data_IF_920933754632
#
_entry.id   IF_920933754632
#
_cell.length_a   1.000
_cell.length_b   1.000
_cell.length_c   1.000
_cell.angle_alpha   90.00
_cell.angle_beta   90.00
_cell.angle_gamma   90.00
#
_symmetry.space_group_name_H-M   'P 1'
#
loop_
_entity.id
_entity.type
_entity.pdbx_description
1 polymer ?
#
# COMPACT_ATOMS: atom_id res chain seq x y z
N UNK A 1 -5.43 -13.02 -10.59
CA UNK A 1 -5.14 -12.43 -8.61
C UNK A 1 -5.35 -10.98 -8.72
N UNK A 2 -5.60 -10.68 -7.28
CA UNK A 2 -5.69 -9.37 -7.29
C UNK A 2 -4.43 -9.58 -6.04
N UNK A 3 -3.70 -8.26 -6.20
CA UNK A 3 -2.47 -8.28 -5.03
C UNK A 3 -3.10 -7.10 -4.36
N UNK A 4 -2.98 -7.22 -3.24
CA UNK A 4 -3.77 -5.96 -2.23
C UNK A 4 -3.01 -5.46 -1.48
N UNK A 5 -2.78 -4.05 -1.12
CA UNK A 5 -1.73 -3.29 -0.14
C UNK A 5 -2.56 -2.57 0.56
N UNK A 6 -1.72 -2.94 1.76
CA UNK A 6 -2.20 -1.99 3.04
C UNK A 6 -0.96 -1.09 3.28
N UNK A 7 -1.66 0.80 3.38
CA UNK A 7 -0.59 1.44 4.17
C UNK A 7 -0.94 2.11 5.38
N UNK A 8 -0.11 2.24 6.47
CA UNK A 8 -0.84 2.55 7.85
C UNK A 8 0.52 3.36 8.23
N UNK A 9 0.02 4.92 9.03
CA UNK A 9 0.92 6.03 9.56
C UNK A 9 0.03 5.53 11.01
N UNK A 10 1.59 5.54 11.97
CA UNK A 10 1.32 5.34 13.09
C UNK A 10 0.47 6.09 14.30
N UNK A 11 0.16 7.46 13.40
CA UNK A 11 -0.51 8.29 14.37
C UNK A 11 -1.95 8.56 14.25
N UNK A 12 -2.11 7.66 13.40
CA UNK A 12 -3.87 8.18 12.42
C UNK A 12 -4.79 6.85 12.46
N UNK A 13 -4.38 5.21 12.77
CA UNK A 13 -4.65 4.44 12.32
C UNK A 13 -5.57 4.52 10.67
N UNK A 14 -5.13 5.01 9.81
CA UNK A 14 -5.23 4.94 8.69
C UNK A 14 -4.51 4.54 7.62
N UNK A 15 -6.25 3.47 6.78
CA UNK A 15 -5.29 2.56 6.13
C UNK A 15 -6.13 2.87 4.85
N UNK A 16 -4.30 3.25 3.96
CA UNK A 16 -4.95 3.50 2.08
C UNK A 16 -4.77 1.78 1.51
N UNK A 17 -6.04 1.94 1.23
CA UNK A 17 -6.31 0.32 0.16
C UNK A 17 -5.76 0.81 -1.35
N UNK A 18 -4.80 -0.49 -1.85
CA UNK A 18 -4.68 -0.50 -3.36
C UNK A 18 -4.78 -1.54 -3.85
N UNK A 19 -6.00 -1.46 -4.94
CA UNK A 19 -6.09 -2.88 -5.52
C UNK A 19 -5.27 -3.19 -6.67
N UNK A 20 -4.85 -4.20 -7.31
CA UNK A 20 -4.41 -4.29 -8.30
C UNK A 20 -4.77 -5.59 -8.95
N UNK A 21 -5.19 -5.66 -10.74
CA UNK A 21 -4.74 -7.05 -11.12
C UNK A 21 -4.30 -6.89 -12.57
N UNK A 22 -3.31 -7.62 -12.56
CA UNK A 22 -2.89 -8.65 -13.87
C UNK A 22 -3.60 -8.20 -15.46
N UNK A 23 -2.54 -7.71 -16.36
CA UNK A 23 -1.96 -8.78 -17.46
C UNK A 23 -0.52 -8.01 -18.43
N UNK A 24 0.16 -7.98 -18.54
CA UNK A 24 1.48 -7.10 -19.25
C UNK A 24 1.86 -5.87 -18.32
N UNK A 25 0.70 -5.38 -18.20
CA UNK A 25 0.49 -4.05 -17.02
C UNK A 25 -0.29 -4.40 -16.16
N UNK A 26 -0.29 -3.28 -15.03
CA UNK A 26 -0.87 -3.48 -13.99
C UNK A 26 -1.63 -2.32 -14.10
N UNK A 27 -3.23 -3.22 -13.48
CA UNK A 27 -4.48 -1.83 -13.41
C UNK A 27 -4.72 -1.89 -11.96
N UNK A 28 -4.85 -1.03 -11.20
CA UNK A 28 -5.77 0.17 -10.46
C UNK A 28 -6.86 0.23 -10.54
N UNK A 29 -7.71 -0.72 -10.24
CA UNK A 29 -9.45 -1.13 -10.15
C UNK A 29 -9.78 -0.09 -9.36
N UNK A 30 -9.01 0.07 -8.15
CA UNK A 30 -10.18 0.73 -7.17
C UNK A 30 -9.04 1.12 -5.69
N UNK A 31 -9.32 2.36 -5.27
CA UNK A 31 -8.86 3.27 -4.25
C UNK A 31 -9.55 2.95 -2.86
N UNK A 32 -9.27 2.69 -1.65
CA UNK A 32 -9.99 3.30 -0.30
C UNK A 32 -9.20 3.72 0.88
N UNK A 33 -9.58 4.83 1.23
CA UNK A 33 -8.63 5.10 2.73
C UNK A 33 -9.74 5.40 3.70
N UNK A 34 -9.49 4.71 4.56
CA UNK A 34 -10.96 5.83 5.76
C UNK A 34 -9.37 4.98 7.20
N UNK A 35 -9.79 6.50 8.34
CA UNK A 35 -9.30 6.41 9.46
C UNK A 35 -10.25 5.72 10.80
N UNK A 36 -9.72 5.34 11.52
CA UNK A 36 -9.84 4.99 13.25
C UNK A 36 -11.08 3.51 13.35
N UNK A 37 -10.80 2.68 12.04
CA UNK A 37 -11.50 1.33 11.65
C UNK A 37 -10.62 0.07 12.19
N UNK A 38 -11.11 -0.74 12.19
CA UNK A 38 -10.30 -2.28 12.46
C UNK A 38 -9.97 -2.70 11.78
N UNK A 39 -9.20 -3.89 11.57
CA UNK A 39 -9.57 -5.01 10.39
C UNK A 39 -10.32 -5.63 9.84
N UNK A 40 -11.18 -5.84 10.40
CA UNK A 40 -12.99 -6.69 10.30
C UNK A 40 -13.57 -5.37 9.11
N UNK A 41 -13.36 -4.37 9.14
CA UNK A 41 -13.84 -3.21 8.85
C UNK A 41 -13.27 -3.52 7.19
N UNK A 42 -12.21 -3.43 7.39
CA UNK A 42 -11.40 -3.99 6.12
C UNK A 42 -11.74 -5.13 5.23
N UNK A 43 -11.60 -6.08 6.01
CA UNK A 43 -12.36 -7.37 5.78
C UNK A 43 -13.32 -7.94 5.42
N UNK A 44 -14.25 -7.07 5.77
CA UNK A 44 -15.50 -6.84 5.08
C UNK A 44 -15.87 -6.08 3.76
N UNK A 45 -14.94 -4.83 3.61
CA UNK A 45 -14.84 -3.90 2.29
C UNK A 45 -13.93 -5.38 1.53
N UNK A 46 -13.53 -5.57 1.65
CA UNK A 46 -12.37 -6.93 0.59
C UNK A 46 -13.63 -7.54 0.11
N UNK A 47 -14.02 -8.62 0.94
CA UNK A 47 -15.01 -9.51 1.14
C UNK A 47 -16.63 -9.08 -0.12
N UNK A 48 -17.07 -7.54 -0.16
CA UNK A 48 -18.17 -7.08 -0.54
C UNK A 48 -17.79 -7.05 -2.06
N UNK A 49 -16.28 -6.92 -2.34
CA UNK A 49 -15.76 -6.90 -4.26
C UNK A 49 -15.66 -7.93 -4.52
N UNK A 50 -16.39 -7.80 -6.10
CA UNK A 50 -16.70 -9.04 -6.72
C UNK A 50 -15.38 -9.34 -7.33
N UNK A 51 -14.29 -9.47 -6.37
CA UNK A 51 -12.58 -9.56 -6.78
C UNK A 51 -11.88 -10.92 -6.49
N UNK A 52 -11.08 -11.11 -7.05
CA UNK A 52 -10.39 -13.10 -6.31
C UNK A 52 -8.70 -12.26 -6.17
N UNK A 53 -8.44 -12.29 -4.59
CA UNK A 53 -7.91 -11.78 -4.00
C UNK A 53 -6.52 -12.83 -4.19
N UNK A 54 -5.08 -12.27 -4.25
CA UNK A 54 -3.87 -13.31 -4.24
C UNK A 54 -3.03 -12.64 -3.13
N UNK A 55 -2.06 -11.93 -2.65
CA UNK A 55 -1.01 -11.47 -2.01
C UNK A 55 -1.48 -10.37 -0.89
N UNK A 56 -1.58 -10.42 0.12
CA UNK A 56 -2.03 -8.94 0.72
C UNK A 56 -1.03 -8.54 1.49
N UNK A 57 -0.01 -7.41 0.57
CA UNK A 57 1.00 -6.77 1.30
C UNK A 57 0.65 -5.77 2.51
N UNK A 58 1.42 -5.62 3.61
CA UNK A 58 1.16 -4.93 4.43
C UNK A 58 2.29 -4.22 5.27
N UNK A 59 2.25 -3.06 5.72
CA UNK A 59 3.61 -2.51 5.99
C UNK A 59 4.35 -2.93 7.24
N UNK A 60 5.51 -3.26 7.71
CA UNK A 60 5.90 -3.71 8.76
C UNK A 60 5.44 -3.23 10.16
N UNK A 61 4.78 -2.29 10.32
CA UNK A 61 3.93 -1.54 11.87
C UNK A 61 2.36 -2.97 11.93
N UNK A 62 2.10 -3.53 10.74
CA UNK A 62 1.11 -4.96 11.45
C UNK A 62 1.65 -6.17 11.79
N UNK A 63 2.74 -6.37 11.57
CA UNK A 63 3.68 -7.58 12.18
C UNK A 63 4.11 -6.86 13.86
N UNK A 64 3.71 -5.89 14.45
CA UNK A 64 3.84 -5.60 15.69
C UNK A 64 2.40 -6.05 16.63
N UNK A 65 3.04 -6.96 17.37
CA UNK A 65 1.96 -7.38 18.50
C UNK A 65 1.02 -6.70 19.37
N UNK A 66 0.16 -6.26 19.52
CA UNK A 66 -0.47 -5.20 20.01
C UNK A 66 -0.45 -6.42 21.81
N UNK A 67 0.15 -5.94 22.22
CA UNK A 67 -0.09 -6.35 23.96
C UNK A 67 -1.40 -6.02 24.77
N UNK A 68 -2.55 -6.51 24.11
CA UNK A 68 -3.86 -6.10 25.17
C UNK A 68 -3.58 -7.55 25.65
N UNK A 69 -3.80 -7.06 27.38
CA UNK A 69 -4.07 -7.74 28.61
C UNK A 69 -4.95 -8.82 28.52
N UNK A 70 -4.43 -10.14 28.33
CA UNK A 70 -4.65 -11.37 28.15
C UNK A 70 -3.05 -12.78 27.60
N UNK A 71 -3.09 -14.07 27.95
CA UNK A 71 -2.57 -14.73 27.52
C UNK A 71 -2.87 -14.95 25.92
N UNK A 72 -1.76 -14.84 25.04
CA UNK A 72 -1.81 -15.15 23.54
C UNK A 72 -2.73 -13.38 22.76
N UNK A 73 -1.41 -12.21 22.80
CA UNK A 73 -1.16 -11.29 22.25
C UNK A 73 -1.13 -11.88 20.75
N UNK A 74 -2.35 -11.68 19.71
CA UNK A 74 -1.73 -11.88 18.78
C UNK A 74 -1.49 -11.00 17.63
N UNK A 75 -0.43 -10.64 17.00
CA UNK A 75 -0.17 -10.03 15.84
C UNK A 75 -1.13 -10.07 14.70
N UNK A 76 -1.57 -8.54 14.18
CA UNK A 76 -2.55 -7.95 13.29
C UNK A 76 -2.27 -8.57 11.94
N UNK A 77 -1.28 -9.01 11.74
CA UNK A 77 -1.25 -10.28 10.36
C UNK A 77 -1.67 -11.68 10.86
N UNK A 78 -2.32 -11.83 11.86
CA UNK A 78 -2.61 -13.46 12.47
C UNK A 78 -4.15 -13.37 12.91
N UNK A 79 -4.59 -11.69 13.08
CA UNK A 79 -5.79 -11.51 13.12
C UNK A 79 -6.82 -11.06 11.75
N UNK A 80 -5.57 -10.17 10.95
CA UNK A 80 -6.08 -9.99 9.47
C UNK A 80 -6.36 -11.62 8.36
N UNK A 81 -5.35 -12.48 8.88
CA UNK A 81 -5.70 -13.97 8.20
C UNK A 81 -6.92 -14.61 8.53
N UNK A 82 -7.33 -14.40 10.17
CA UNK A 82 -8.27 -15.32 11.02
C UNK A 82 -10.00 -14.60 9.73
N UNK A 83 -9.36 -13.08 9.37
CA UNK A 83 -10.94 -12.57 9.17
C UNK A 83 -10.67 -12.49 7.51
N UNK A 84 -9.80 -13.71 7.25
CA UNK A 84 -9.81 -13.69 5.62
C UNK A 84 -9.02 -12.92 4.77
N UNK A 85 -8.34 -12.28 5.21
CA UNK A 85 -7.08 -11.56 4.19
C UNK A 85 -5.99 -12.00 4.10
N UNK A 86 -5.63 -13.34 3.43
CA UNK A 86 -4.57 -14.29 3.01
C UNK A 86 -4.51 -14.67 1.91
N UNK A 87 -3.15 -14.97 1.79
CA UNK A 87 -1.91 -14.69 2.33
C UNK A 87 -0.82 -13.17 2.61
N UNK A 88 -0.95 -13.05 3.99
CA UNK A 88 -0.21 -11.50 4.08
C UNK A 88 1.08 -11.39 3.94
N UNK A 89 1.52 -10.69 3.11
CA UNK A 89 3.37 -10.61 2.81
C UNK A 89 3.74 -9.23 3.93
N UNK A 90 4.55 -9.23 5.13
CA UNK A 90 4.84 -7.88 5.71
C UNK A 90 6.08 -7.69 4.55
N UNK A 91 5.88 -5.98 4.09
CA UNK A 91 7.07 -5.23 3.28
C UNK A 91 7.77 -4.40 4.71
N UNK A 92 9.27 -4.77 4.20
CA UNK A 92 9.34 -3.78 5.11
C UNK A 92 9.63 -2.25 4.83
N UNK A 93 10.03 -2.11 6.85
CA UNK A 93 10.31 -0.67 6.27
C UNK A 93 11.40 0.34 6.23
N UNK A 94 11.14 1.18 5.03
CA UNK A 94 12.69 2.34 4.93
C UNK A 94 13.55 2.50 6.21
N UNK A 95 14.52 2.04 5.80
CA UNK A 95 15.17 2.47 7.26
C UNK A 95 16.16 3.73 6.96
N UNK A 96 15.98 4.44 6.52
CA UNK A 96 16.40 5.75 6.29
C UNK A 96 15.65 6.73 5.03
N UNK A 97 16.04 7.68 4.80
CA UNK A 97 15.37 8.59 3.91
C UNK A 97 15.90 8.39 2.33
N UNK A 98 17.60 7.36 2.67
CA UNK A 98 17.77 7.24 1.31
C UNK A 98 16.26 5.94 0.69
N UNK A 99 16.06 4.77 1.13
CA UNK A 99 15.67 3.92 1.07
C UNK A 99 13.77 4.43 0.66
N UNK A 100 13.75 5.49 1.24
CA UNK A 100 12.35 6.33 1.22
C UNK A 100 11.94 6.82 -0.08
N UNK A 101 13.53 7.74 -0.44
CA UNK A 101 13.72 8.30 -1.95
C UNK A 101 14.00 6.91 -2.82
N UNK A 102 14.78 6.06 -2.71
CA UNK A 102 14.39 4.40 -3.39
C UNK A 102 13.76 4.03 -4.01
N UNK A 103 12.36 3.95 -3.14
CA UNK A 103 10.53 3.73 -3.19
C UNK A 103 9.87 4.60 -3.84
N UNK A 104 10.30 6.12 -3.64
CA UNK A 104 9.80 7.31 -4.66
C UNK A 104 10.04 6.94 -6.20
N UNK A 105 11.75 6.68 -6.18
CA UNK A 105 12.30 5.75 -7.42
C UNK A 105 11.34 4.87 -8.12
N UNK A 106 11.36 4.42 -7.33
CA UNK A 106 10.74 2.25 -7.97
C UNK A 106 9.01 2.78 -8.12
N UNK A 107 8.29 4.07 -7.09
CA UNK A 107 7.31 4.27 -7.86
C UNK A 107 6.90 4.77 -9.27
N UNK A 108 7.88 6.18 -9.16
CA UNK A 108 8.10 7.21 -10.66
C UNK A 108 8.21 5.58 -11.99
N UNK A 109 9.02 4.81 -11.80
CA UNK A 109 9.49 3.46 -12.96
C UNK A 109 8.25 2.90 -13.17
N UNK A 110 6.85 2.52 -12.06
CA UNK A 110 6.26 1.65 -12.19
C UNK A 110 4.86 2.42 -12.41
N UNK A 111 4.86 3.76 -12.35
CA UNK A 111 3.63 4.46 -12.85
C UNK A 111 3.18 4.64 -14.25
N UNK A 112 4.20 4.74 -15.29
CA UNK A 112 4.34 4.28 -17.09
C UNK A 112 3.48 3.01 -17.18
N UNK A 113 3.39 1.97 -16.17
CA UNK A 113 2.96 0.88 -16.21
C UNK A 113 1.86 0.38 -15.73
N UNK A 114 1.43 1.45 -14.98
CA UNK A 114 -0.31 1.34 -14.12
C UNK A 114 -1.14 2.22 -15.04
N UNK A 115 -2.71 1.60 -14.95
CA UNK A 115 -3.90 1.96 -15.43
C UNK A 115 -4.68 2.27 -13.92
N UNK A 116 -5.40 3.72 -14.11
CA UNK A 116 -5.68 3.73 -12.65
C UNK A 116 -7.50 3.66 -13.31
N UNK A 117 -8.62 3.20 -12.46
CA UNK A 117 -9.81 3.62 -12.91
C UNK A 117 -10.18 5.21 -12.47
N UNK A 118 -10.41 5.70 -12.96
CA UNK A 118 -10.14 7.55 -12.47
C UNK A 118 -11.38 8.01 -11.82
N UNK A 119 -12.22 7.30 -11.96
CA UNK A 119 -12.72 7.64 -10.54
C UNK A 119 -13.03 6.94 -9.32
N UNK A 120 -12.82 5.45 -9.48
CA UNK A 120 -12.78 4.67 -8.07
C UNK A 120 -11.49 5.31 -7.23
N UNK A 121 -10.27 5.40 -8.22
CA UNK A 121 -9.06 5.76 -7.80
C UNK A 121 -9.02 7.55 -7.41
N UNK A 122 -10.10 8.17 -8.16
CA UNK A 122 -9.93 9.71 -7.49
C UNK A 122 -9.20 9.86 -6.63
N UNK A 123 -9.57 9.85 -5.26
CA UNK A 123 -8.93 10.01 -4.06
C UNK A 123 -7.18 9.60 -4.05
N UNK A 124 -6.85 8.29 -4.58
CA UNK A 124 -5.55 7.60 -4.66
C UNK A 124 -5.02 8.34 -5.54
N UNK A 125 -5.50 9.10 -6.45
CA UNK A 125 -4.81 10.07 -7.72
C UNK A 125 -4.41 10.98 -7.68
N UNK A 126 -5.18 11.64 -6.96
CA UNK A 126 -5.30 13.09 -6.33
C UNK A 126 -3.68 13.25 -4.69
N UNK A 127 -3.85 11.92 -4.29
CA UNK A 127 -2.72 11.78 -3.78
C UNK A 127 -1.44 11.24 -3.98
N UNK A 128 -1.41 10.70 -5.24
CA UNK A 128 0.01 10.72 -6.42
C UNK A 128 0.00 12.13 -6.62
N UNK A 129 -0.52 12.59 -7.63
CA UNK A 129 -0.60 14.26 -7.84
C UNK A 129 -0.01 15.24 -7.05
N UNK A 130 -0.61 15.31 -5.67
CA UNK A 130 -0.41 16.03 -4.62
C UNK A 130 1.01 15.97 -3.95
N UNK A 131 1.51 14.63 -4.09
CA UNK A 131 2.94 14.28 -3.27
C UNK A 131 3.93 15.42 -3.51
N UNK A 132 4.70 15.45 -2.48
CA UNK A 132 5.80 16.51 -3.29
C UNK A 132 6.87 16.47 -2.03
N UNK A 133 7.97 17.33 -2.06
CA UNK A 133 8.82 17.13 -1.16
C UNK A 133 8.51 18.21 -0.34
N UNK A 134 9.07 18.26 1.45
CA UNK A 134 9.55 19.49 2.00
C UNK A 134 9.56 20.33 1.63
N UNK A 135 9.22 21.22 1.54
CA UNK A 135 9.64 22.90 1.18
C UNK A 135 10.63 23.87 2.81
N UNK A 136 11.49 23.95 2.98
CA UNK A 136 12.01 24.84 3.95
C UNK A 136 12.14 26.07 3.87
N UNK A 137 10.74 27.01 4.43
CA UNK A 137 10.93 28.69 3.74
C UNK A 137 11.93 29.45 4.30
N UNK A 138 12.79 29.05 5.70
CA UNK A 138 13.76 29.67 5.92
C UNK A 138 15.02 29.48 4.72
N UNK A 139 15.94 28.56 4.70
CA UNK A 139 16.60 28.02 3.66
C UNK A 139 16.21 28.17 2.36
N UNK A 140 14.96 28.86 1.79
CA UNK A 140 14.36 28.93 0.44
C UNK A 140 15.00 27.38 -0.51
N UNK A 141 14.70 26.25 0.54
CA UNK A 141 15.03 25.02 -0.71
C UNK A 141 14.39 24.09 -0.02
N UNK A 142 13.66 23.14 -1.22
CA UNK A 142 13.42 22.16 -1.03
C UNK A 142 14.02 20.88 0.04
N UNK A 143 13.53 20.34 0.74
CA UNK A 143 14.42 19.54 1.57
C UNK A 143 14.06 17.68 1.11
N UNK A 144 15.42 17.22 1.30
CA UNK A 144 15.24 15.85 0.50
C UNK A 144 14.24 14.61 1.25
N UNK A 145 13.45 15.16 1.83
CA UNK A 145 12.21 14.27 2.93
C UNK A 145 10.65 15.11 2.26
N UNK A 146 9.62 13.87 2.02
CA UNK A 146 8.69 14.07 1.34
C UNK A 146 7.77 15.21 2.58
N UNK A 147 6.93 15.89 1.99
CA UNK A 147 5.89 16.73 2.46
C UNK A 147 5.12 15.64 3.21
N UNK A 148 4.71 15.39 4.69
CA UNK A 148 3.72 14.75 5.47
C UNK A 148 2.61 14.98 5.54
N UNK A 149 1.43 14.95 4.66
CA UNK A 149 0.17 15.81 4.15
C UNK A 149 -0.80 14.82 4.20
N UNK A 150 -2.00 14.97 3.62
CA UNK A 150 -3.51 14.27 3.00
C UNK A 150 -2.41 12.93 1.92
N UNK A 151 -1.65 13.94 1.12
CA UNK A 151 -1.41 12.78 0.16
C UNK A 151 -0.46 11.74 0.12
N UNK A 152 0.18 12.12 1.54
CA UNK A 152 1.13 11.17 1.99
C UNK A 152 0.74 9.92 2.15
N UNK A 153 -0.59 9.74 2.55
CA UNK A 153 -1.07 8.11 3.07
C UNK A 153 -1.30 7.42 1.53
N UNK A 154 -1.81 8.25 0.76
CA UNK A 154 -2.14 6.94 -0.72
C UNK A 154 -0.64 7.64 -1.04
N UNK A 155 0.19 8.03 -1.66
CA UNK A 155 1.35 7.76 -2.14
C UNK A 155 2.62 6.94 -1.61
N UNK A 156 2.54 6.91 0.20
CA UNK A 156 2.52 6.06 0.99
C UNK A 156 2.22 4.17 0.63
N UNK A 157 1.37 4.15 0.50
CA UNK A 157 0.10 3.29 0.52
C UNK A 157 1.09 2.72 -1.00
N UNK A 158 1.13 3.60 -1.84
CA UNK A 158 1.23 3.08 -3.30
C UNK A 158 2.94 3.16 -3.27
N UNK A 159 4.01 3.47 -2.58
CA UNK A 159 5.23 2.45 -2.38
C UNK A 159 5.28 1.12 -1.68
N UNK A 160 4.39 0.64 -1.07
CA UNK A 160 4.66 -0.56 -0.68
C UNK A 160 4.14 -1.30 -1.25
N UNK A 161 3.14 -0.77 -2.37
CA UNK A 161 3.16 -1.38 -3.56
C UNK A 161 4.22 -1.29 -4.59
N UNK A 162 4.88 -0.46 -4.65
CA UNK A 162 5.58 -0.33 -6.13
C UNK A 162 6.97 -1.54 -5.44
N UNK A 163 7.11 -1.43 -4.08
CA UNK A 163 8.45 -1.83 -3.70
C UNK A 163 8.32 -3.56 -3.17
N UNK A 164 7.30 -3.50 -2.44
CA UNK A 164 6.53 -5.37 -2.68
C UNK A 164 6.12 -5.68 -3.99
N UNK A 165 5.97 -5.20 -5.24
CA UNK A 165 5.22 -5.72 -6.10
C UNK A 165 6.61 -6.28 -6.70
N UNK A 166 6.70 -8.12 -6.69
CA UNK A 166 7.60 -8.83 -7.59
C UNK A 166 6.70 -9.55 -9.24
N UNK A 167 7.01 -8.98 -10.27
CA UNK A 167 6.42 -9.73 -11.05
C UNK A 167 6.62 -10.94 -10.93
N UNK A 168 5.71 -11.93 -11.32
CA UNK A 168 6.04 -13.12 -11.58
C UNK A 168 6.57 -13.32 -12.90
N UNK A 169 7.49 -14.17 -13.00
CA UNK A 169 8.25 -14.49 -14.52
C UNK A 169 7.03 -14.92 -15.04
N UNK A 170 6.14 -15.08 -15.18
CA UNK A 170 5.03 -15.65 -16.72
C UNK A 170 6.38 -16.68 -17.64
N UNK A 171 6.57 -17.44 -17.21
CA UNK A 171 6.89 -18.51 -18.34
C UNK A 171 6.09 -18.62 -19.55
N UNK A 172 6.43 -17.60 -20.54
CA UNK A 172 5.67 -18.26 -21.69
C UNK A 172 5.72 -19.42 -22.17
N UNK A 173 5.21 -20.46 -22.38
CA UNK A 173 5.33 -21.90 -22.89
C UNK A 173 5.88 -21.57 -24.33
N UNK A 174 6.49 -21.79 -24.47
CA UNK A 174 7.75 -21.66 -25.75
C UNK A 174 6.92 -22.32 -27.05
N UNK A 175 5.68 -21.69 -27.58
CA UNK A 175 5.18 -22.51 -28.57
C UNK A 175 5.99 -22.92 -29.81
N UNK A 176 6.76 -24.01 -29.84
CA UNK A 176 6.94 -24.09 -31.51
C UNK A 176 6.11 -24.63 -32.31
#
# INVERSE_FOLDING_TARGET
>A
MVQWFHGASPKAQRWAVLLNLVYASLVVPYYYENSGMGLAHYAKILKDKPYVYGNHDMPHDAAVREMSAGEHAKSRVEVAEELGIKPVIVVERPRNTDAVMNGIETVRNSLGTCWFDERKCATGISALEGYRAEYDEEKKVLRNTPLHDHNSHGADGFRTFAVGYRPKQINKPYRR
#
